data_IF_190271166771
#
_entry.id   IF_190271166771
#
_cell.length_a   1.000
_cell.length_b   1.000
_cell.length_c   1.000
_cell.angle_alpha   90.00
_cell.angle_beta   90.00
_cell.angle_gamma   90.00
#
_symmetry.space_group_name_H-M   'P 1'
#
loop_
_entity.id
_entity.type
_entity.pdbx_description
1 polymer ?
#
# COMPACT_ATOMS: atom_id res chain seq x y z
N UNK A 1 -4.60 2.35 -1.58
CA UNK A 1 -4.02 1.49 -0.60
C UNK A 1 -3.07 2.57 0.34
N UNK A 2 -3.02 1.89 1.91
CA UNK A 2 -3.06 2.22 2.90
C UNK A 2 -1.44 3.79 2.58
N UNK A 3 -0.58 3.50 2.17
CA UNK A 3 0.67 4.20 1.74
C UNK A 3 0.17 4.99 1.02
N UNK A 4 -0.94 5.07 -0.14
CA UNK A 4 -1.67 6.23 -0.62
C UNK A 4 -2.21 7.28 0.28
N UNK A 5 -2.80 6.71 0.95
CA UNK A 5 -3.62 7.61 1.95
C UNK A 5 -2.76 8.27 2.97
N UNK A 6 -1.92 7.83 3.51
CA UNK A 6 -0.71 8.40 4.54
C UNK A 6 -0.32 9.30 3.24
N UNK A 7 0.50 9.06 2.38
CA UNK A 7 1.19 10.38 1.57
C UNK A 7 0.23 11.33 1.50
N UNK A 8 -1.17 11.33 1.10
CA UNK A 8 -2.03 12.15 0.83
C UNK A 8 -2.32 13.24 2.34
N UNK A 9 -2.32 12.44 3.26
CA UNK A 9 -2.57 13.44 4.63
C UNK A 9 -1.40 13.53 5.18
N UNK A 10 -0.27 12.83 4.72
CA UNK A 10 1.10 14.09 5.04
C UNK A 10 1.03 15.29 4.65
N UNK A 11 0.94 15.42 2.78
CA UNK A 11 0.77 16.45 1.87
C UNK A 11 0.26 17.69 2.20
N UNK A 12 -1.35 16.92 3.16
CA UNK A 12 -2.10 17.97 3.10
C UNK A 12 -2.13 18.67 4.55
N UNK A 13 -1.05 18.10 5.84
CA UNK A 13 -0.90 18.42 6.51
C UNK A 13 0.17 19.53 6.37
N UNK A 14 0.97 19.07 5.77
CA UNK A 14 2.20 20.17 4.84
C UNK A 14 1.60 21.57 4.41
N UNK A 15 0.52 21.37 3.57
CA UNK A 15 -0.02 22.19 3.12
C UNK A 15 -1.04 23.65 3.94
N UNK A 16 -1.34 22.42 5.36
CA UNK A 16 -2.10 23.30 6.06
C UNK A 16 -1.24 24.20 7.18
N UNK A 17 -0.33 23.47 6.79
CA UNK A 17 0.63 24.29 7.95
C UNK A 17 0.99 25.26 7.42
N UNK A 18 1.46 25.69 6.31
CA UNK A 18 1.91 26.37 5.23
C UNK A 18 0.36 27.81 5.09
N UNK A 19 -0.84 27.25 5.59
CA UNK A 19 -1.66 28.15 5.70
C UNK A 19 -3.15 27.90 4.23
N UNK A 20 -2.34 26.80 3.32
CA UNK A 20 -2.90 27.01 2.24
C UNK A 20 -4.03 25.95 2.47
N UNK A 21 -4.89 26.11 1.47
CA UNK A 21 -6.45 25.08 1.86
C UNK A 21 -6.75 24.31 0.28
N UNK A 22 -7.30 23.21 0.82
CA UNK A 22 -7.63 22.20 -0.44
C UNK A 22 -8.52 21.15 -0.47
N UNK A 23 -8.96 20.57 -1.33
CA UNK A 23 -10.32 19.73 -1.37
C UNK A 23 -9.38 18.58 -1.58
N UNK A 24 -10.25 17.32 -1.37
CA UNK A 24 -9.93 16.16 -1.33
C UNK A 24 -11.00 15.88 -2.02
N UNK A 25 -10.34 14.34 -2.90
CA UNK A 25 -11.40 14.21 -4.37
C UNK A 25 -11.12 12.37 -4.57
N UNK A 26 -11.94 12.19 -4.25
CA UNK A 26 -12.38 10.95 -4.70
C UNK A 26 -13.31 10.29 -5.25
N UNK A 27 -12.84 9.16 -6.15
CA UNK A 27 -13.98 8.06 -6.94
C UNK A 27 -14.66 7.48 -6.04
N UNK A 28 -16.13 7.60 -6.27
CA UNK A 28 -16.62 7.19 -5.41
C UNK A 28 -17.94 6.61 -6.06
N UNK A 29 -18.31 6.30 -7.22
CA UNK A 29 -18.61 5.22 -8.11
C UNK A 29 -18.03 5.18 -9.25
N UNK A 30 -18.09 3.71 -9.99
CA UNK A 30 -18.09 3.73 -11.19
C UNK A 30 -19.60 3.02 -12.18
N UNK A 31 -20.04 3.45 -13.26
CA UNK A 31 -20.88 2.54 -13.79
C UNK A 31 -20.06 2.25 -15.51
N UNK A 32 -20.32 1.09 -15.76
CA UNK A 32 -19.33 0.27 -17.22
C UNK A 32 -17.77 0.31 -16.21
N UNK A 33 -16.98 -0.33 -17.86
CA UNK A 33 -15.42 -0.23 -17.16
C UNK A 33 -15.04 0.69 -17.57
N UNK A 34 -13.96 0.99 -16.60
CA UNK A 34 -12.64 2.30 -16.36
C UNK A 34 -11.86 1.50 -15.53
N UNK A 35 -10.36 2.40 -16.62
CA UNK A 35 -8.96 2.02 -16.08
C UNK A 35 -9.17 2.20 -14.14
N UNK A 36 -9.77 3.04 -13.91
CA UNK A 36 -9.73 3.50 -12.59
C UNK A 36 -10.94 3.08 -11.81
N UNK A 37 -11.04 2.40 -10.70
CA UNK A 37 -12.21 1.73 -9.79
C UNK A 37 -12.41 2.98 -8.25
N UNK A 38 -13.33 2.66 -7.76
CA UNK A 38 -14.09 3.68 -6.65
C UNK A 38 -12.66 3.08 -5.79
N UNK A 39 -12.38 4.36 -5.35
CA UNK A 39 -11.28 4.41 -3.97
C UNK A 39 -10.12 5.05 -4.29
N UNK A 40 -10.09 5.09 -5.88
CA UNK A 40 -8.77 6.32 -6.45
C UNK A 40 -9.18 7.55 -5.69
N UNK A 41 -7.89 8.31 -5.14
CA UNK A 41 -7.99 9.84 -4.54
C UNK A 41 -6.76 10.82 -5.05
N UNK A 42 -7.23 12.04 -4.92
CA UNK A 42 -6.42 13.21 -4.99
C UNK A 42 -6.54 14.29 -4.12
N UNK A 43 -5.42 15.14 -3.97
CA UNK A 43 -5.90 16.42 -3.06
C UNK A 43 -5.74 17.52 -4.26
N UNK A 44 -6.21 18.51 -4.03
CA UNK A 44 -6.15 19.71 -5.04
C UNK A 44 -5.77 20.97 -3.84
N UNK A 45 -4.65 21.54 -4.25
CA UNK A 45 -4.29 22.77 -3.43
C UNK A 45 -5.49 24.02 -3.92
N UNK A 46 -5.08 25.24 -3.33
CA UNK A 46 -6.11 26.28 -3.72
C UNK A 46 -5.36 26.98 -5.13
N UNK A 47 -3.98 26.95 -5.60
CA UNK A 47 -3.47 27.34 -6.28
C UNK A 47 -2.96 26.43 -7.13
N UNK A 48 -3.96 25.00 -7.59
CA UNK A 48 -3.78 24.27 -8.49
C UNK A 48 -2.48 23.03 -8.34
N UNK A 49 -1.42 23.32 -7.28
CA UNK A 49 -0.46 22.20 -6.99
C UNK A 49 -1.46 20.88 -6.50
N UNK A 50 -1.39 19.70 -7.34
CA UNK A 50 -2.30 18.82 -6.88
C UNK A 50 -0.94 17.45 -6.22
N UNK A 51 -1.81 16.36 -5.44
CA UNK A 51 -1.33 15.51 -4.90
C UNK A 51 -1.85 13.76 -5.44
N UNK A 52 -1.02 12.46 -5.97
CA UNK A 52 -2.10 11.86 -6.36
C UNK A 52 -2.54 11.73 -7.72
N UNK A 53 -3.24 11.01 -8.62
CA UNK A 53 -3.70 10.77 -9.46
C UNK A 53 -4.92 10.36 -9.59
N UNK A 54 -6.19 10.60 -10.63
CA UNK A 54 -7.51 10.20 -10.68
C UNK A 54 -7.42 8.96 -12.76
N UNK A 55 -6.55 9.71 -13.19
CA UNK A 55 -6.73 9.07 -14.52
C UNK A 55 -5.27 9.34 -15.20
N UNK A 56 -4.39 10.28 -14.80
CA UNK A 56 -3.21 10.40 -15.92
C UNK A 56 -3.41 11.61 -16.77
N UNK A 57 -4.47 12.41 -16.64
CA UNK A 57 -3.81 13.39 -16.96
C UNK A 57 -5.34 14.49 -17.41
N UNK A 58 -6.27 13.92 -18.13
CA UNK A 58 -7.40 14.44 -18.87
C UNK A 58 -8.87 14.65 -18.04
N UNK A 59 -8.77 13.97 -16.98
CA UNK A 59 -9.69 14.04 -16.27
C UNK A 59 -9.23 15.44 -15.03
N UNK A 60 -8.34 14.99 -14.54
CA UNK A 60 -7.23 16.13 -13.57
C UNK A 60 -7.27 17.87 -13.88
N UNK A 61 -7.51 18.23 -15.16
CA UNK A 61 -7.74 20.13 -15.61
C UNK A 61 -9.19 19.75 -15.15
N UNK A 62 -9.96 18.98 -15.55
CA UNK A 62 -11.77 19.31 -15.22
C UNK A 62 -11.98 19.14 -13.81
N UNK A 63 -11.33 18.15 -13.24
CA UNK A 63 -11.38 17.99 -11.30
C UNK A 63 -10.98 19.54 -11.08
N UNK A 64 -9.99 19.91 -11.63
CA UNK A 64 -9.28 21.10 -11.04
C UNK A 64 -10.16 22.50 -11.09
N UNK A 65 -10.64 22.59 -12.75
CA UNK A 65 -11.74 23.47 -12.67
C UNK A 65 -13.02 23.43 -11.93
N UNK A 66 -13.69 22.15 -11.65
CA UNK A 66 -14.43 21.96 -11.38
C UNK A 66 -14.23 22.29 -9.85
N UNK A 67 -13.31 21.95 -9.33
CA UNK A 67 -13.07 22.31 -7.40
C UNK A 67 -12.69 23.81 -7.21
N UNK A 68 -12.72 24.81 -8.27
CA UNK A 68 -12.84 25.95 -8.36
C UNK A 68 -14.13 26.81 -7.24
N UNK A 69 -15.12 26.09 -7.68
CA UNK A 69 -16.91 26.30 -7.12
C UNK A 69 -16.44 25.95 -5.72
N UNK A 70 -16.20 24.75 -5.30
CA UNK A 70 -15.62 23.98 -3.97
C UNK A 70 -15.27 24.94 -2.85
N UNK A 71 -13.75 25.67 -3.46
CA UNK A 71 -13.10 26.57 -2.76
C UNK A 71 -13.89 27.51 -2.18
N UNK A 72 -14.38 28.13 -3.06
CA UNK A 72 -15.86 29.40 -3.27
C UNK A 72 -16.75 29.26 -2.04
N UNK A 73 -17.27 28.53 -2.55
CA UNK A 73 -18.84 28.26 -2.16
C UNK A 73 -18.73 27.34 -0.25
N UNK A 74 -17.80 26.49 -0.15
CA UNK A 74 -17.34 25.58 0.81
C UNK A 74 -18.20 24.61 1.08
N UNK A 75 -18.73 24.41 -0.35
CA UNK A 75 -19.48 22.66 -0.35
C UNK A 75 -19.38 21.92 -1.24
N UNK A 76 -19.51 20.76 -1.08
CA UNK A 76 -19.00 19.17 -1.90
C UNK A 76 -19.77 19.29 -2.37
N UNK A 77 -19.08 18.82 -3.71
CA UNK A 77 -19.29 18.54 -5.16
C UNK A 77 -19.39 17.10 -5.42
N UNK A 78 -20.54 16.56 -5.97
CA UNK A 78 -20.68 15.74 -7.10
C UNK A 78 -20.24 15.85 -8.67
N UNK A 79 -19.16 15.34 -9.32
CA UNK A 79 -19.12 15.34 -10.53
C UNK A 79 -19.17 14.28 -11.36
N UNK A 80 -19.69 13.68 -12.80
CA UNK A 80 -19.63 12.46 -13.60
C UNK A 80 -18.58 12.98 -14.63
N UNK A 81 -17.82 12.20 -14.95
CA UNK A 81 -16.82 12.18 -16.55
C UNK A 81 -16.88 11.23 -17.07
N UNK A 82 -17.28 11.03 -17.81
CA UNK A 82 -17.40 10.39 -19.13
C UNK A 82 -16.31 9.65 -20.17
N UNK A 83 -15.91 8.55 -19.58
CA UNK A 83 -14.12 8.26 -20.77
C UNK A 83 -14.57 7.81 -21.66
N UNK A 84 -16.01 7.84 -21.79
CA UNK A 84 -15.61 7.37 -24.08
C UNK A 84 -15.62 8.63 -24.91
N UNK A 85 -15.83 9.50 -24.57
CA UNK A 85 -15.73 11.07 -25.33
C UNK A 85 -14.68 11.32 -25.60
N UNK A 86 -13.66 11.03 -24.46
CA UNK A 86 -11.89 11.46 -24.57
C UNK A 86 -10.77 10.42 -24.69
N UNK A 87 -11.09 9.11 -23.89
CA UNK A 87 -10.20 8.79 -23.21
C UNK A 87 -9.79 6.91 -23.97
N UNK A 88 -11.05 6.00 -24.56
CA UNK A 88 -11.39 4.99 -24.90
C UNK A 88 -12.42 3.73 -24.02
N UNK A 89 -12.08 4.48 -23.22
CA UNK A 89 -12.83 4.20 -21.70
C UNK A 89 -13.90 3.91 -22.00
N UNK A 90 -14.38 3.04 -21.58
CA UNK A 90 -16.31 2.73 -21.46
C UNK A 90 -16.93 2.87 -20.60
N UNK A 91 -16.74 3.53 -19.12
CA UNK A 91 -17.14 3.94 -18.11
C UNK A 91 -17.20 5.59 -17.65
N UNK A 92 -18.31 5.39 -16.85
CA UNK A 92 -18.76 6.87 -16.25
C UNK A 92 -18.22 6.62 -14.70
N UNK A 93 -17.57 7.54 -14.44
CA UNK A 93 -16.83 7.44 -12.85
C UNK A 93 -17.74 8.73 -12.51
N UNK A 94 -18.07 8.66 -11.17
CA UNK A 94 -18.69 9.44 -10.57
C UNK A 94 -17.31 9.83 -9.02
N UNK A 95 -17.33 11.12 -9.20
CA UNK A 95 -16.55 11.64 -8.22
C UNK A 95 -16.80 12.55 -7.22
N UNK A 96 -16.61 12.69 -5.71
CA UNK A 96 -16.58 13.67 -4.69
C UNK A 96 -15.75 14.37 -4.95
N UNK A 97 -15.81 16.06 -5.05
CA UNK A 97 -14.72 16.55 -4.52
C UNK A 97 -15.60 17.37 -3.18
N UNK A 98 -14.60 17.24 -2.25
CA UNK A 98 -14.95 17.91 -0.88
C UNK A 98 -13.73 19.05 -0.32
N UNK A 99 -14.09 20.43 0.12
CA UNK A 99 -13.43 20.70 1.29
C UNK A 99 -12.41 19.77 2.33
N UNK A 100 -11.70 19.96 2.80
CA UNK A 100 -10.73 18.75 3.31
C UNK A 100 -9.84 19.47 4.91
N UNK A 101 -10.41 19.42 5.44
CA UNK A 101 -9.20 19.78 6.75
C UNK A 101 -9.09 18.39 8.10
N UNK A 102 -7.64 18.19 7.77
CA UNK A 102 -7.14 17.28 9.38
C UNK A 102 -7.09 17.92 10.29
N UNK A 103 -7.88 18.31 11.54
CA UNK A 103 -7.37 18.49 12.65
C UNK A 103 -6.33 17.40 13.26
N UNK A 104 -5.61 18.32 14.21
CA UNK A 104 -4.55 18.01 15.48
C UNK A 104 -5.54 16.53 15.49
N UNK A 105 -6.46 16.06 15.92
CA UNK A 105 -6.81 14.74 16.60
C UNK A 105 -6.91 13.33 15.71
N UNK A 106 -7.24 14.31 14.49
CA UNK A 106 -7.40 12.87 13.49
C UNK A 106 -6.26 12.71 13.13
N UNK A 107 -5.37 13.40 12.92
CA UNK A 107 -3.50 13.26 12.71
C UNK A 107 -3.10 12.20 13.90
N UNK A 108 -2.82 12.81 15.04
CA UNK A 108 -2.93 11.61 16.14
C UNK A 108 -3.01 10.57 16.27
N UNK A 109 -4.82 10.28 15.97
CA UNK A 109 -5.41 8.98 15.93
C UNK A 109 -5.15 8.20 14.67
N UNK A 110 -4.57 8.78 13.80
CA UNK A 110 -4.40 8.08 12.57
C UNK A 110 -2.93 8.07 12.52
N UNK A 111 -2.10 8.21 13.19
CA UNK A 111 -0.68 8.21 13.49
C UNK A 111 -0.47 6.71 13.91
N UNK A 112 -1.15 6.97 15.80
CA UNK A 112 -1.45 5.85 16.35
C UNK A 112 -2.05 4.50 15.47
N UNK A 113 -3.12 5.05 14.40
CA UNK A 113 -3.74 3.30 14.23
C UNK A 113 -2.63 2.97 13.06
N UNK A 114 -1.63 3.95 12.57
CA UNK A 114 -0.57 3.04 11.42
C UNK A 114 0.56 2.10 12.52
N UNK A 115 0.72 3.01 13.53
CA UNK A 115 2.08 2.77 14.39
C UNK A 115 1.48 1.16 15.12
N UNK A 116 0.12 1.06 15.45
CA UNK A 116 -0.42 -0.19 16.13
C UNK A 116 -0.70 -1.09 15.20
N UNK A 117 -0.51 -1.27 13.82
CA UNK A 117 -0.65 -1.61 12.43
C UNK A 117 -2.00 -2.01 12.32
N UNK A 118 -2.95 -1.53 12.97
CA UNK A 118 -4.62 -1.54 12.87
C UNK A 118 -5.18 -1.57 11.61
N UNK A 119 -6.29 -2.27 10.64
CA UNK A 119 -6.96 -1.90 9.97
C UNK A 119 -7.90 -0.47 10.00
N UNK A 120 -8.04 0.58 9.52
CA UNK A 120 -9.08 0.95 9.50
C UNK A 120 -10.26 1.57 8.25
N UNK A 121 -11.36 2.81 8.14
CA UNK A 121 -11.72 2.45 7.15
C UNK A 121 -12.20 4.02 7.23
N UNK A 122 -12.73 4.07 5.30
CA UNK A 122 -12.84 5.30 5.09
C UNK A 122 -14.28 5.50 3.96
N UNK A 123 -15.02 5.94 4.33
CA UNK A 123 -16.42 6.20 3.98
C UNK A 123 -17.04 7.38 3.13
N UNK A 124 -17.06 7.62 1.90
CA UNK A 124 -17.43 8.54 0.89
C UNK A 124 -18.97 8.38 0.93
N UNK A 125 -19.52 9.33 1.41
CA UNK A 125 -21.33 9.20 1.26
C UNK A 125 -21.84 10.36 0.18
N UNK A 126 -22.39 10.11 -1.01
CA UNK A 126 -22.35 10.74 -2.15
C UNK A 126 -24.10 10.71 -2.42
N UNK A 127 -24.18 11.67 -3.82
CA UNK A 127 -25.33 11.66 -4.67
C UNK A 127 -25.27 11.06 -5.95
N UNK A 128 -25.95 10.69 -6.15
CA UNK A 128 -26.17 9.99 -7.95
C UNK A 128 -26.12 10.72 -8.99
N UNK A 129 -26.77 11.99 -9.04
CA UNK A 129 -26.61 13.55 -9.72
C UNK A 129 -25.89 14.29 -8.79
N UNK A 130 -25.10 14.98 -10.22
CA UNK A 130 -24.46 16.17 -10.20
C UNK A 130 -24.79 17.22 -9.73
N UNK A 131 -24.00 17.87 -8.56
CA UNK A 131 -24.52 19.08 -8.04
C UNK A 131 -23.30 19.69 -7.06
N UNK A 132 -23.84 20.43 -6.15
CA UNK A 132 -23.20 21.08 -5.31
C UNK A 132 -24.35 20.18 -3.65
N UNK A 133 -23.31 20.26 -2.61
CA UNK A 133 -24.17 19.33 -1.85
C UNK A 133 -23.48 20.07 -0.31
N UNK A 134 -24.43 19.95 0.75
CA UNK A 134 -24.07 20.22 2.02
C UNK A 134 -24.11 18.37 3.13
N UNK A 135 -24.58 17.67 2.55
CA UNK A 135 -25.04 16.15 2.89
C UNK A 135 -24.04 15.07 2.31
N UNK A 136 -23.29 15.61 1.64
CA UNK A 136 -22.12 14.63 0.98
C UNK A 136 -20.53 14.61 1.69
N UNK A 137 -20.10 13.35 1.95
CA UNK A 137 -18.43 14.03 2.56
C UNK A 137 -18.11 12.86 2.65
N UNK A 138 -16.82 12.71 3.23
CA UNK A 138 -16.11 11.54 3.50
C UNK A 138 -15.85 11.37 5.32
N UNK A 139 -15.95 9.84 5.71
CA UNK A 139 -15.47 9.63 7.00
C UNK A 139 -14.30 8.75 7.18
N UNK A 140 -13.18 9.26 8.11
CA UNK A 140 -12.15 8.21 8.17
C UNK A 140 -12.84 7.82 9.97
N UNK A 141 -12.55 6.35 9.55
CA UNK A 141 -12.95 5.61 10.97
C UNK A 141 -11.67 4.87 11.58
N UNK A 142 -11.31 5.21 12.59
CA UNK A 142 -10.32 4.63 13.26
C UNK A 142 -10.57 3.94 14.75
N UNK A 143 -10.26 2.84 15.21
CA UNK A 143 -10.88 2.06 16.18
C UNK A 143 -12.33 2.81 16.51
N UNK A 144 -13.05 2.52 15.24
CA UNK A 144 -14.49 2.85 15.83
C UNK A 144 -14.80 4.47 15.72
N UNK A 145 -14.10 5.10 16.45
CA UNK A 145 -14.11 6.86 16.29
C UNK A 145 -13.83 7.31 14.83
N UNK A 146 -15.19 8.42 14.91
CA UNK A 146 -15.74 8.50 13.60
C UNK A 146 -14.92 10.03 13.58
N UNK A 147 -14.01 10.37 11.97
CA UNK A 147 -13.66 11.35 12.30
C UNK A 147 -14.24 12.15 10.27
N UNK A 148 -14.95 13.30 10.54
CA UNK A 148 -15.06 13.87 8.99
C UNK A 148 -14.05 14.40 8.49
N UNK A 149 -13.57 14.45 7.28
CA UNK A 149 -12.58 14.94 6.67
C UNK A 149 -13.00 16.40 6.03
N UNK A 150 -14.52 16.66 5.25
CA UNK A 150 -14.96 18.28 5.42
C UNK A 150 -15.63 18.57 6.84
N UNK A 151 -15.43 19.62 7.71
CA UNK A 151 -15.61 20.46 8.90
C UNK A 151 -17.14 20.84 8.57
N UNK A 152 -17.74 20.98 7.02
CA UNK A 152 -19.39 21.60 6.84
C UNK A 152 -19.66 20.30 7.00
N UNK A 153 -19.63 18.92 6.61
CA UNK A 153 -20.45 18.14 6.70
C UNK A 153 -20.38 17.16 8.01
N UNK A 154 -21.84 16.83 8.32
CA UNK A 154 -22.64 16.20 9.48
C UNK A 154 -23.04 14.90 9.21
N UNK A 155 -22.81 13.77 10.01
CA UNK A 155 -23.14 12.53 9.90
C UNK A 155 -23.90 12.28 10.22
N UNK A 156 -24.75 12.77 10.93
CA UNK A 156 -26.59 13.09 11.12
C UNK A 156 -27.70 13.21 10.00
N UNK A 157 -26.41 13.91 9.16
CA UNK A 157 -27.39 14.16 7.56
C UNK A 157 -27.17 13.06 6.54
N UNK A 158 -26.88 11.78 6.76
CA UNK A 158 -26.63 10.68 6.05
C UNK A 158 -27.99 9.83 5.96
N UNK A 159 -29.04 10.26 5.17
CA UNK A 159 -30.09 9.51 4.96
C UNK A 159 -30.49 8.63 4.05
N UNK A 160 -30.15 7.63 3.66
CA UNK A 160 -30.74 6.95 2.68
C UNK A 160 -29.96 7.01 1.21
N UNK A 161 -28.75 7.21 1.39
CA UNK A 161 -27.35 7.98 0.30
C UNK A 161 -26.75 6.80 0.06
N UNK A 162 -25.95 6.57 -0.94
CA UNK A 162 -25.51 5.47 -1.61
C UNK A 162 -23.89 6.23 -0.66
N UNK A 163 -22.98 4.70 -0.30
CA UNK A 163 -21.97 5.36 0.21
C UNK A 163 -21.09 4.16 0.09
N UNK A 164 -19.98 4.80 -0.55
CA UNK A 164 -18.33 4.02 -1.23
C UNK A 164 -17.46 3.87 0.46
N UNK A 165 -17.65 2.61 0.60
CA UNK A 165 -16.60 2.46 1.63
C UNK A 165 -15.47 1.28 1.26
N UNK A 166 -14.36 1.90 1.95
CA UNK A 166 -12.72 1.07 1.34
C UNK A 166 -12.38 0.81 2.92
N UNK A 167 -11.83 -0.27 2.79
CA UNK A 167 -10.87 -0.79 3.92
C UNK A 167 -9.38 -0.62 3.59
N UNK A 168 -8.90 -0.07 4.42
CA UNK A 168 -7.07 -0.22 4.41
C UNK A 168 -6.78 -1.22 5.97
N UNK A 169 -5.98 -2.16 5.28
CA UNK A 169 -4.94 -2.77 6.29
C UNK A 169 -3.95 -1.68 6.91
N UNK A 170 -2.77 -2.93 7.64
CA UNK A 170 -1.63 -2.24 7.58
C UNK A 170 -0.47 -1.72 7.09
N UNK A 171 0.20 -1.14 7.25
CA UNK A 171 1.48 -0.46 6.13
C UNK A 171 1.96 -1.76 5.77
N UNK A 172 2.42 -2.46 4.88
CA UNK A 172 2.85 -3.43 4.27
C UNK A 172 4.26 -3.34 4.56
N UNK A 173 4.50 -4.71 5.32
CA UNK A 173 6.11 -4.58 5.22
C UNK A 173 6.88 -5.81 4.76
N UNK A 174 8.32 -5.52 4.59
CA UNK A 174 9.14 -5.95 3.73
C UNK A 174 10.11 -6.42 4.69
N UNK A 175 10.78 -7.53 5.34
CA UNK A 175 11.54 -7.38 6.14
C UNK A 175 12.83 -8.53 5.08
N UNK A 176 13.98 -8.23 5.18
CA UNK A 176 14.75 -8.26 4.26
C UNK A 176 16.11 -8.65 4.92
N UNK A 177 16.24 -9.76 5.21
CA UNK A 177 17.76 -10.54 6.01
C UNK A 177 18.79 -10.68 5.25
N UNK A 178 19.68 -10.24 5.44
CA UNK A 178 20.74 -10.27 4.43
C UNK A 178 21.22 -8.90 4.10
N UNK A 179 22.31 -7.96 3.68
CA UNK A 179 22.71 -6.70 4.00
C UNK A 179 23.68 -6.57 2.90
N UNK A 180 23.98 -7.18 1.67
CA UNK A 180 24.56 -7.21 0.50
C UNK A 180 24.26 -6.23 -0.44
N UNK A 181 25.06 -6.07 -1.65
CA UNK A 181 24.38 -5.77 -2.43
C UNK A 181 22.81 -5.61 -2.98
N UNK A 182 22.48 -7.10 -3.16
CA UNK A 182 20.81 -7.60 -3.66
C UNK A 182 19.72 -7.03 -3.02
N UNK A 183 20.25 -6.70 -1.62
CA UNK A 183 19.24 -6.05 -0.42
C UNK A 183 19.55 -3.97 -0.74
N UNK A 184 20.23 -3.46 -1.00
CA UNK A 184 20.02 -2.14 -1.58
C UNK A 184 19.26 -1.93 -3.02
N UNK A 185 19.06 -2.83 -3.79
CA UNK A 185 18.71 -2.75 -4.75
C UNK A 185 17.07 -3.11 -4.35
N UNK A 186 16.52 -4.21 -3.53
CA UNK A 186 15.53 -4.42 -3.34
C UNK A 186 14.67 -3.87 -2.16
N UNK A 187 14.97 -2.58 -1.34
CA UNK A 187 15.24 -1.65 -0.61
C UNK A 187 14.50 -0.46 -1.54
N UNK A 188 15.29 -0.04 -2.77
CA UNK A 188 14.53 1.00 -3.77
C UNK A 188 13.75 0.34 -4.07
N UNK A 189 13.55 -0.65 -4.67
CA UNK A 189 12.29 -0.82 -5.50
C UNK A 189 10.86 -1.31 -4.57
N UNK A 190 11.17 -1.64 -3.09
CA UNK A 190 10.24 -1.67 -2.32
C UNK A 190 9.69 -0.41 -1.82
N UNK A 191 10.40 0.31 -2.08
CA UNK A 191 10.37 1.68 -1.42
C UNK A 191 9.17 2.13 -2.46
N UNK A 192 9.06 2.28 -3.94
CA UNK A 192 8.46 2.62 -4.65
C UNK A 192 7.06 1.99 -4.75
N UNK A 193 6.71 1.01 -4.01
CA UNK A 193 5.49 0.55 -3.89
C UNK A 193 4.55 0.94 -2.34
N UNK A 194 5.69 2.20 -1.83
CA UNK A 194 5.19 2.19 -0.52
C UNK A 194 5.19 1.19 0.92
N UNK A 195 6.21 0.50 0.62
CA UNK A 195 6.15 -0.66 1.54
C UNK A 195 7.39 -0.30 3.02
N UNK A 196 6.98 -0.36 3.36
CA UNK A 196 7.86 -0.12 4.95
C UNK A 196 9.17 -1.39 4.92
N UNK A 197 10.04 -1.19 4.67
CA UNK A 197 11.21 -1.97 4.36
C UNK A 197 12.28 -1.80 5.52
N UNK A 198 12.32 -2.77 6.33
CA UNK A 198 13.22 -3.38 7.01
C UNK A 198 14.15 -4.03 6.36
N UNK A 199 15.73 -3.52 6.56
CA UNK A 199 16.90 -4.64 6.49
C UNK A 199 17.30 -5.33 8.16
N UNK A 200 17.52 -6.85 8.03
CA UNK A 200 17.86 -7.05 8.69
C UNK A 200 19.78 -7.75 8.90
N UNK A 201 20.34 -7.02 9.42
CA UNK A 201 21.91 -7.58 9.28
C UNK A 201 22.46 -8.41 10.52
N UNK A 202 23.76 -8.92 10.23
CA UNK A 202 24.15 -9.54 11.69
C UNK A 202 25.36 -8.09 12.25
N UNK A 203 25.58 -8.61 13.67
CA UNK A 203 25.93 -7.19 14.22
C UNK A 203 27.45 -7.07 13.77
N UNK A 204 28.09 -8.34 13.23
CA UNK A 204 29.63 -8.06 12.64
C UNK A 204 29.57 -7.17 11.46
N UNK A 205 28.19 -7.19 10.76
CA UNK A 205 28.24 -5.73 9.60
C UNK A 205 28.07 -4.43 10.16
N UNK A 206 29.04 -3.78 9.86
CA UNK A 206 28.87 -2.78 10.35
C UNK A 206 28.81 -1.57 9.19
N UNK A 207 26.99 -1.55 8.94
CA UNK A 207 26.39 -1.14 8.00
C UNK A 207 25.48 0.02 8.62
N UNK A 208 25.66 1.28 8.07
CA UNK A 208 24.26 2.30 8.36
C UNK A 208 23.12 2.54 7.49
N UNK A 209 21.79 2.63 8.10
CA UNK A 209 20.93 2.44 7.42
C UNK A 209 20.75 3.49 6.06
N UNK A 210 21.87 4.33 6.14
CA UNK A 210 22.07 5.09 4.50
C UNK A 210 22.71 4.68 3.78
N UNK A 211 23.39 3.22 3.96
CA UNK A 211 23.74 2.32 2.55
C UNK A 211 22.38 1.62 2.19
N UNK A 212 21.36 1.78 2.48
CA UNK A 212 19.64 1.06 2.10
C UNK A 212 19.07 2.08 1.41
N UNK A 213 19.05 2.82 0.49
CA UNK A 213 18.46 3.72 -0.21
C UNK A 213 16.84 3.42 -0.26
N UNK A 214 16.05 3.90 0.64
CA UNK A 214 14.32 3.26 1.01
C UNK A 214 14.15 2.58 2.04
N UNK A 215 15.01 1.98 3.01
CA UNK A 215 14.62 1.34 4.08
C UNK A 215 14.27 2.25 5.27
N UNK A 216 13.52 1.63 5.76
CA UNK A 216 13.31 2.46 7.15
C UNK A 216 13.73 2.80 8.09
N UNK A 217 14.26 1.21 8.20
CA UNK A 217 15.33 0.72 9.20
C UNK A 217 15.97 -0.24 9.21
N UNK A 218 17.07 -0.32 9.71
CA UNK A 218 18.63 -1.49 9.11
C UNK A 218 19.04 -1.44 11.30
N UNK A 219 18.56 -3.09 11.37
CA UNK A 219 18.14 -3.92 12.47
C UNK A 219 19.14 -4.74 12.51
N UNK A 220 20.17 -4.81 14.08
CA UNK A 220 21.04 -5.93 13.89
C UNK A 220 21.07 -6.81 14.82
N UNK A 221 19.60 -7.96 14.93
CA UNK A 221 19.84 -8.55 16.41
C UNK A 221 20.53 -9.72 16.56
N UNK A 222 20.91 -10.29 17.16
CA UNK A 222 21.11 -11.72 17.95
C UNK A 222 20.43 -12.87 17.21
N UNK A 223 21.19 -13.56 16.43
CA UNK A 223 20.28 -14.60 16.12
C UNK A 223 19.09 -15.06 16.84
N UNK A 224 19.61 -15.29 18.12
CA UNK A 224 18.52 -15.79 18.78
C UNK A 224 17.81 -15.00 20.12
N UNK A 225 17.85 -14.03 19.14
CA UNK A 225 16.65 -13.05 19.94
C UNK A 225 16.28 -11.83 18.56
N UNK A 226 15.85 -12.44 17.35
CA UNK A 226 14.74 -11.88 16.91
C UNK A 226 13.75 -11.25 17.11
N UNK A 227 13.18 -10.54 17.45
CA UNK A 227 11.63 -10.12 17.51
C UNK A 227 10.89 -9.98 16.32
N UNK A 228 9.93 -11.45 15.93
CA UNK A 228 8.90 -11.32 15.28
C UNK A 228 7.33 -11.37 15.92
N UNK A 229 7.85 -10.79 16.97
CA UNK A 229 6.05 -10.44 17.43
C UNK A 229 5.02 -9.01 16.86
N UNK A 230 5.83 -8.13 15.81
CA UNK A 230 5.22 -7.22 15.26
C UNK A 230 4.94 -8.55 13.50
N UNK A 231 5.24 -9.70 13.35
CA UNK A 231 5.08 -10.01 11.83
C UNK A 231 3.71 -10.42 11.91
N UNK A 232 2.60 -10.43 10.83
CA UNK A 232 1.17 -10.52 10.70
C UNK A 232 1.67 -10.81 8.93
N UNK A 233 0.04 -10.57 8.39
CA UNK A 233 0.08 -11.50 7.46
C UNK A 233 -0.37 -10.09 6.10
N UNK A 234 0.48 -9.14 6.89
CA UNK A 234 1.07 -8.09 6.03
C UNK A 234 2.32 -7.82 6.06
N UNK A 235 3.08 -9.12 6.40
CA UNK A 235 4.53 -8.84 6.36
C UNK A 235 5.40 -9.99 5.48
N UNK A 236 5.85 -9.44 4.75
CA UNK A 236 6.37 -10.44 3.81
C UNK A 236 8.43 -10.52 3.94
N UNK A 237 9.05 -11.51 4.66
CA UNK A 237 9.97 -11.53 4.39
C UNK A 237 10.49 -12.53 3.46
N UNK A 238 12.16 -12.06 3.04
CA UNK A 238 12.88 -11.98 2.26
C UNK A 238 14.12 -12.65 2.66
N UNK A 239 14.82 -13.98 2.72
CA UNK A 239 16.16 -14.59 3.12
C UNK A 239 16.92 -14.44 1.43
N UNK A 240 18.41 -13.57 1.99
CA UNK A 240 19.55 -13.31 0.91
C UNK A 240 20.23 -12.95 1.12
N UNK A 241 20.85 -13.98 2.57
CA UNK A 241 22.05 -13.95 3.42
C UNK A 241 23.61 -14.63 2.85
N UNK A 242 22.98 -15.22 1.45
CA UNK A 242 24.57 -16.16 1.10
C UNK A 242 24.59 -17.11 1.86
N UNK A 243 23.98 -17.30 3.19
CA UNK A 243 24.85 -18.26 4.02
C UNK A 243 23.92 -19.33 4.75
N UNK A 244 24.16 -20.61 4.02
CA UNK A 244 23.20 -21.89 4.69
C UNK A 244 22.78 -21.42 6.33
N UNK A 245 23.75 -21.55 7.04
CA UNK A 245 23.72 -21.53 8.69
C UNK A 245 22.94 -20.66 8.83
N UNK A 246 22.98 -19.07 8.11
CA UNK A 246 22.26 -18.02 8.84
C UNK A 246 20.42 -17.95 8.46
N UNK A 247 20.33 -18.56 6.91
CA UNK A 247 19.17 -19.04 6.82
C UNK A 247 18.32 -19.80 7.03
N UNK A 248 18.98 -20.69 7.99
CA UNK A 248 18.34 -22.16 8.40
C UNK A 248 17.68 -21.19 9.67
N UNK A 249 19.03 -20.52 10.45
CA UNK A 249 18.38 -19.77 12.21
C UNK A 249 17.58 -19.01 12.05
N UNK A 250 17.14 -17.72 10.66
CA UNK A 250 16.47 -17.55 10.59
C UNK A 250 14.92 -18.43 10.35
N UNK A 251 15.03 -19.42 9.12
CA UNK A 251 13.83 -19.80 9.29
C UNK A 251 13.37 -20.76 10.54
N UNK A 252 13.70 -21.20 11.46
CA UNK A 252 13.69 -21.42 12.77
C UNK A 252 12.89 -20.41 13.47
N UNK A 253 13.93 -19.08 13.44
CA UNK A 253 12.77 -17.86 14.19
C UNK A 253 11.56 -17.87 13.64
N UNK A 254 11.26 -17.85 11.92
CA UNK A 254 10.13 -17.45 11.95
C UNK A 254 8.96 -18.87 11.67
N UNK A 255 9.53 -20.13 12.69
CA UNK A 255 8.57 -21.32 12.10
C UNK A 255 6.99 -20.95 12.49
N UNK A 256 6.79 -20.27 13.95
CA UNK A 256 5.61 -20.06 14.22
C UNK A 256 4.91 -18.56 13.99
N UNK A 257 5.64 -17.91 13.10
CA UNK A 257 5.54 -16.62 12.89
C UNK A 257 4.24 -17.04 11.05
N UNK A 258 2.80 -15.89 11.56
CA UNK A 258 1.73 -15.84 9.80
C UNK A 258 2.38 -14.80 8.79
N UNK A 259 2.84 -15.43 8.30
CA UNK A 259 3.12 -14.19 7.22
C UNK A 259 2.31 -14.27 5.89
N UNK A 260 2.37 -12.96 5.29
CA UNK A 260 2.18 -12.49 3.80
C UNK A 260 3.03 -13.57 3.03
N UNK A 261 4.53 -13.50 3.27
CA UNK A 261 5.28 -14.38 2.20
C UNK A 261 6.35 -14.53 3.00
N UNK A 262 7.28 -15.44 2.56
CA UNK A 262 8.20 -16.26 2.88
C UNK A 262 9.45 -16.83 1.78
N UNK A 263 10.12 -15.96 1.69
CA UNK A 263 11.41 -15.89 0.11
C UNK A 263 12.26 -16.44 0.37
N UNK A 264 12.86 -17.25 -0.38
CA UNK A 264 14.44 -17.39 0.02
C UNK A 264 15.11 -17.48 -0.89
N UNK A 265 16.40 -16.74 -1.29
CA UNK A 265 16.94 -16.34 -2.55
C UNK A 265 17.90 -17.78 -2.97
N UNK A 266 17.99 -17.91 -3.77
CA UNK A 266 19.18 -18.87 -4.79
C UNK A 266 18.73 -20.17 -5.32
N UNK A 267 19.65 -21.46 -5.91
CA UNK A 267 18.97 -22.19 -6.44
C UNK A 267 18.41 -23.42 -6.11
N UNK A 268 17.08 -23.88 -6.57
CA UNK A 268 16.61 -24.73 -6.27
C UNK A 268 17.35 -25.50 -5.30
N UNK A 269 18.73 -26.12 -5.77
CA UNK A 269 19.61 -27.06 -5.33
C UNK A 269 20.27 -26.42 -3.44
N UNK A 270 19.84 -25.48 -3.81
CA UNK A 270 20.23 -24.07 -2.12
C UNK A 270 19.13 -24.30 -1.38
N UNK A 271 18.17 -24.48 -1.90
CA UNK A 271 16.71 -24.10 -1.41
C UNK A 271 16.96 -25.98 -0.58
N UNK A 272 16.67 -26.99 -1.24
CA UNK A 272 16.51 -28.15 -1.06
C UNK A 272 17.44 -28.23 0.01
N UNK A 273 18.94 -28.01 0.28
CA UNK A 273 19.99 -27.92 1.25
C UNK A 273 19.86 -27.50 2.57
N UNK A 274 19.00 -26.35 2.48
CA UNK A 274 18.40 -25.27 3.00
C UNK A 274 17.33 -25.85 4.19
N UNK A 275 16.45 -26.66 3.28
CA UNK A 275 15.26 -27.42 4.00
C UNK A 275 16.17 -29.22 4.55
N UNK A 276 16.73 -29.53 4.00
CA UNK A 276 17.70 -30.47 4.62
C UNK A 276 18.46 -30.14 5.48
N UNK A 277 18.92 -28.97 5.83
CA UNK A 277 19.85 -28.62 7.14
C UNK A 277 18.47 -28.39 8.16
N UNK A 278 17.56 -27.49 7.96
CA UNK A 278 16.50 -27.08 8.35
C UNK A 278 15.66 -28.45 9.23
N UNK A 279 15.12 -29.22 8.76
CA UNK A 279 14.53 -30.36 9.38
C UNK A 279 15.72 -31.29 9.90
N UNK A 280 17.25 -31.34 9.87
CA UNK A 280 18.17 -32.09 10.81
C UNK A 280 18.21 -31.51 12.27
N UNK A 281 18.03 -30.00 11.88
CA UNK A 281 18.00 -29.00 13.20
C UNK A 281 16.40 -29.50 13.82
N UNK A 282 15.39 -29.72 13.78
CA UNK A 282 14.21 -29.97 13.28
C UNK A 282 12.92 -30.39 13.00
N UNK A 283 12.80 -32.19 13.19
CA UNK A 283 12.53 -32.90 12.32
C UNK A 283 10.71 -32.52 12.45
N UNK A 284 10.64 -31.72 13.69
CA UNK A 284 8.95 -31.18 13.77
C UNK A 284 8.48 -30.41 13.04
N UNK A 285 9.31 -29.81 12.60
CA UNK A 285 8.83 -28.07 11.37
C UNK A 285 7.63 -28.67 11.03
N UNK A 286 6.41 -27.89 11.08
CA UNK A 286 5.62 -27.78 10.67
C UNK A 286 5.55 -28.05 8.76
N UNK A 287 4.68 -28.92 8.38
CA UNK A 287 4.60 -29.47 6.71
C UNK A 287 4.26 -27.58 6.08
N UNK A 288 3.10 -27.10 6.75
CA UNK A 288 2.81 -25.90 6.10
C UNK A 288 3.34 -24.67 6.25
N UNK A 289 4.46 -24.51 7.10
CA UNK A 289 5.18 -23.60 6.85
C UNK A 289 6.54 -23.79 5.66
N UNK A 290 6.49 -24.88 5.87
CA UNK A 290 7.94 -25.31 4.53
C UNK A 290 7.22 -25.08 3.28
N UNK A 291 5.86 -25.26 2.97
CA UNK A 291 5.20 -25.64 2.32
C UNK A 291 4.58 -23.81 1.72
N UNK A 292 5.29 -22.97 2.40
CA UNK A 292 5.21 -21.32 2.47
C UNK A 292 6.46 -20.65 1.91
N UNK A 293 7.40 -21.77 2.35
CA UNK A 293 9.19 -21.20 1.70
C UNK A 293 8.90 -20.80 -0.14
N UNK A 294 8.65 -19.69 -0.61
CA UNK A 294 9.11 -19.41 -2.12
C UNK A 294 10.70 -19.21 -2.04
N UNK A 295 11.15 -20.13 -3.16
CA UNK A 295 12.33 -21.00 -2.83
C UNK A 295 12.62 -21.71 -4.74
N UNK A 296 13.44 -21.04 -5.59
CA UNK A 296 14.02 -19.76 -5.63
C UNK A 296 13.23 -18.72 -5.46
N UNK A 297 13.30 -17.72 -4.86
CA UNK A 297 12.12 -16.71 -4.40
C UNK A 297 12.41 -15.47 -6.29
N UNK A 298 11.05 -15.05 -6.31
CA UNK A 298 10.85 -14.43 -7.65
C UNK A 298 10.04 -14.67 -8.80
N UNK A 299 9.01 -14.51 -9.69
CA UNK A 299 8.60 -15.03 -10.99
C UNK A 299 9.64 -15.45 -11.76
N UNK A 300 9.59 -16.25 -12.87
CA UNK A 300 10.16 -16.29 -14.17
C UNK A 300 10.30 -15.20 -14.59
N UNK A 301 10.89 -14.67 -14.73
CA UNK A 301 10.98 -13.20 -15.66
C UNK A 301 12.53 -12.96 -16.45
N UNK A 302 13.03 -13.89 -16.41
CA UNK A 302 14.67 -14.15 -17.22
C UNK A 302 15.48 -13.14 -16.49
N UNK A 303 15.00 -12.85 -14.79
CA UNK A 303 16.20 -11.93 -14.40
C UNK A 303 17.54 -12.58 -14.10
N UNK A 304 18.28 -11.55 -14.30
CA UNK A 304 20.01 -11.53 -14.07
C UNK A 304 20.75 -10.43 -13.78
N UNK A 305 19.98 -9.40 -13.44
CA UNK A 305 20.64 -8.22 -12.76
C UNK A 305 20.27 -8.40 -11.59
N UNK A 306 20.84 -7.46 -10.30
CA UNK A 306 20.56 -8.00 -9.06
C UNK A 306 19.05 -6.68 -9.36
N UNK A 307 18.68 -6.06 -10.04
CA UNK A 307 17.55 -4.80 -10.30
C UNK A 307 16.14 -5.74 -10.66
N UNK A 308 16.81 -6.51 -11.71
CA UNK A 308 16.02 -7.32 -12.14
C UNK A 308 15.29 -8.38 -11.08
N UNK A 309 16.26 -9.14 -10.48
CA UNK A 309 15.72 -9.79 -9.47
C UNK A 309 14.98 -9.35 -8.47
N UNK A 310 15.38 -8.00 -8.04
CA UNK A 310 14.55 -7.32 -7.18
C UNK A 310 13.30 -7.24 -7.85
N UNK A 311 12.76 -6.77 -9.01
CA UNK A 311 11.68 -6.56 -9.50
C UNK A 311 10.76 -7.93 -9.75
N UNK A 312 11.64 -9.10 -9.88
CA UNK A 312 11.03 -10.48 -10.12
C UNK A 312 10.96 -10.80 -8.56
N UNK A 313 11.40 -10.40 -7.54
CA UNK A 313 10.87 -10.83 -5.81
C UNK A 313 9.13 -10.16 -5.67
N UNK A 314 9.55 -8.85 -5.86
CA UNK A 314 8.64 -7.98 -5.43
C UNK A 314 7.19 -8.52 -6.21
N UNK A 315 7.11 -8.55 -7.90
CA UNK A 315 6.19 -9.42 -8.28
C UNK A 315 5.62 -10.75 -7.27
N UNK A 316 6.50 -11.15 -7.40
CA UNK A 316 6.12 -12.29 -6.56
C UNK A 316 5.46 -11.95 -5.46
N UNK A 317 5.82 -11.32 -4.64
CA UNK A 317 5.32 -11.24 -3.49
C UNK A 317 3.70 -10.32 -3.77
N UNK A 318 3.43 -9.44 -4.37
CA UNK A 318 2.39 -8.91 -5.00
C UNK A 318 1.44 -10.10 -5.31
N UNK A 319 1.82 -11.08 -6.23
CA UNK A 319 1.07 -12.28 -6.88
C UNK A 319 0.56 -12.80 -5.68
N UNK A 320 0.92 -13.32 -5.02
CA UNK A 320 1.17 -13.97 -3.70
C UNK A 320 0.32 -13.91 -2.95
N UNK A 321 0.42 -12.83 -2.57
CA UNK A 321 -0.56 -11.15 -1.23
C UNK A 321 -2.04 -11.23 -2.04
N UNK A 322 -1.88 -11.74 -3.59
CA UNK A 322 -2.97 -10.88 -4.46
C UNK A 322 -3.97 -12.10 -4.48
N UNK A 323 -3.45 -13.24 -4.24
CA UNK A 323 -3.89 -14.58 -4.88
C UNK A 323 -4.03 -14.74 -6.49
N UNK A 324 -2.78 -14.33 -6.71
CA UNK A 324 -2.81 -14.06 -8.23
C UNK A 324 -1.80 -14.96 -9.01
N UNK A 325 -2.23 -15.54 -10.15
CA UNK A 325 -1.35 -16.38 -10.64
C UNK A 325 -0.52 -15.47 -12.01
N UNK A 326 0.62 -14.86 -11.87
CA UNK A 326 1.71 -14.58 -12.57
C UNK A 326 1.28 -14.53 -14.30
N UNK A 327 0.62 -13.86 -15.47
CA UNK A 327 0.33 -14.66 -16.75
C UNK A 327 0.80 -12.83 -17.19
N UNK A 328 1.28 -13.21 -18.53
CA UNK A 328 1.00 -12.09 -19.81
C UNK A 328 -0.37 -11.65 -19.68
N UNK A 329 -0.65 -10.47 -19.54
CA UNK A 329 -2.65 -9.86 -19.48
C UNK A 329 -2.38 -10.04 -20.87
N UNK A 330 -2.29 -9.87 -21.85
CA UNK A 330 -2.52 -10.73 -23.54
C UNK A 330 -3.16 -11.84 -23.52
N UNK A 331 -2.99 -12.86 -22.18
CA UNK A 331 -2.96 -14.27 -22.71
C UNK A 331 -4.09 -14.21 -21.11
N UNK A 332 -4.41 -13.18 -20.51
CA UNK A 332 -5.46 -13.22 -19.18
C UNK A 332 -6.75 -13.16 -19.92
N UNK A 333 -7.52 -14.24 -19.43
CA UNK A 333 -8.83 -14.22 -19.93
C UNK A 333 -9.97 -13.67 -18.97
N UNK A 334 -10.85 -12.44 -19.36
CA UNK A 334 -11.91 -11.75 -18.58
C UNK A 334 -11.36 -10.65 -18.05
N UNK A 335 -11.78 -10.33 -17.04
CA UNK A 335 -11.38 -8.41 -16.68
C UNK A 335 -9.77 -8.14 -16.21
N UNK A 336 -9.71 -7.11 -16.43
CA UNK A 336 -7.92 -7.16 -15.96
C UNK A 336 -8.02 -7.51 -13.94
N UNK A 337 -8.99 -6.85 -13.65
CA UNK A 337 -9.32 -6.62 -11.99
C UNK A 337 -10.70 -7.05 -12.04
N UNK A 338 -10.88 -8.23 -11.04
CA UNK A 338 -12.00 -8.97 -10.59
C UNK A 338 -12.72 -7.78 -9.42
#
# INVERSE_FOLDING_TARGET
MTHEIKHLFETLAAWQQSGKKAVFVSVVALNGSSYRRPGVRMLIREDGEYAGAVSGGCVESEIERQAQSVFINNKAKIISYDGRLRIGCEGIITILIEPVFLSSELLLDFEKQLENRRPFKLESTFRNEVGEYSDVGSVLILDGKQHVLNPSFSIDSINNQPCFEQEFGPLFQLYIFGAEHDAVQLCQAAKLLGWEVIVVASPDQEKSCDYFPGARALITPAIDNIDTSGFDEQTAVVLITHSFNKDVQYLMALKDTKLAYLGLLGSVSRRERVISMLLDYNPDIPLDFLDQIHGPTGINIGAESASEIAISILAEILSVVRSQRPVALREKEGAIHG
#
